data_IF_952309702940
#
_entry.id   IF_952309702940
#
_cell.length_a   1.000
_cell.length_b   1.000
_cell.length_c   1.000
_cell.angle_alpha   90.00
_cell.angle_beta   90.00
_cell.angle_gamma   90.00
#
_symmetry.space_group_name_H-M   'P 1'
#
loop_
_entity.id
_entity.type
_entity.pdbx_description
1 polymer ?
#
# COMPACT_ATOMS: atom_id res chain seq x y z
N UNK A 1 1.04 -9.43 14.98
CA UNK A 1 0.46 -7.92 14.25
C UNK A 1 0.25 -8.45 12.73
N UNK A 2 0.87 -9.06 11.94
CA UNK A 2 0.85 -9.35 10.33
C UNK A 2 -0.43 -10.70 10.40
N UNK A 3 0.02 -11.42 11.74
CA UNK A 3 -1.18 -12.85 11.64
C UNK A 3 -2.34 -12.09 11.86
N UNK A 4 -2.80 -11.12 12.00
CA UNK A 4 -4.05 -10.45 12.72
C UNK A 4 -4.72 -9.92 11.49
N UNK A 5 -4.20 -10.12 10.39
CA UNK A 5 -4.84 -9.43 9.28
C UNK A 5 -5.86 -10.05 8.37
N UNK A 6 -6.55 -9.53 8.17
CA UNK A 6 -8.49 -10.36 7.72
C UNK A 6 -7.81 -11.06 6.02
N UNK A 7 -7.97 -12.40 6.33
CA UNK A 7 -7.83 -13.30 5.48
C UNK A 7 -8.42 -12.65 3.65
N UNK A 8 -9.62 -12.30 4.39
CA UNK A 8 -10.32 -11.79 3.42
C UNK A 8 -10.30 -10.47 2.59
N UNK A 9 -10.06 -9.46 3.66
CA UNK A 9 -9.11 -8.12 2.87
C UNK A 9 -8.35 -8.55 2.06
N UNK A 10 -6.89 -9.48 2.76
CA UNK A 10 -6.31 -9.57 1.99
C UNK A 10 -6.42 -10.12 0.45
N UNK A 11 -6.85 -11.42 0.50
CA UNK A 11 -7.64 -11.79 -0.81
C UNK A 11 -8.21 -11.05 -1.83
N UNK A 12 -9.29 -9.89 -1.44
CA UNK A 12 -9.25 -8.57 -2.15
C UNK A 12 -8.54 -8.03 -2.68
N UNK A 13 -7.56 -7.25 -2.03
CA UNK A 13 -6.32 -6.46 -2.15
C UNK A 13 -5.54 -7.29 -3.71
N UNK A 14 -5.45 -8.70 -3.34
CA UNK A 14 -4.48 -9.70 -4.33
C UNK A 14 -5.22 -9.39 -5.27
N UNK A 15 -6.78 -9.71 -5.39
CA UNK A 15 -7.49 -9.78 -6.63
C UNK A 15 -7.23 -8.15 -7.60
N UNK A 16 -7.36 -6.99 -6.73
CA UNK A 16 -7.86 -5.87 -6.96
C UNK A 16 -6.50 -5.51 -7.76
N UNK A 17 -4.96 -5.94 -7.12
CA UNK A 17 -4.03 -5.53 -7.35
C UNK A 17 -3.68 -6.49 -9.16
N UNK A 18 -4.30 -7.49 -9.56
CA UNK A 18 -4.09 -8.42 -10.51
C UNK A 18 -5.26 -7.47 -11.54
N UNK A 19 -6.29 -7.29 -11.31
CA UNK A 19 -6.91 -6.35 -11.84
C UNK A 19 -7.14 -5.32 -12.68
N UNK A 20 -6.00 -4.34 -11.96
CA UNK A 20 -5.83 -3.07 -11.93
C UNK A 20 -5.38 -2.59 -12.98
N UNK A 21 -5.58 -1.97 -13.83
CA UNK A 21 -4.54 -1.35 -14.93
C UNK A 21 -3.58 -0.76 -14.48
N UNK A 22 -3.75 0.46 -13.88
CA UNK A 22 -2.50 0.93 -13.15
C UNK A 22 -2.76 0.95 -11.68
N UNK A 23 -1.48 0.54 -10.66
CA UNK A 23 -1.77 1.27 -9.16
C UNK A 23 -0.77 2.57 -8.65
N UNK A 24 -1.33 2.91 -8.20
CA UNK A 24 -1.24 4.42 -7.64
C UNK A 24 -0.73 4.66 -6.74
N UNK A 25 -0.12 4.56 -5.66
CA UNK A 25 0.38 4.56 -4.11
C UNK A 25 0.65 5.87 -3.46
N UNK A 26 0.01 6.24 -2.19
CA UNK A 26 0.22 7.33 -1.68
C UNK A 26 0.36 7.43 -0.06
N UNK A 27 1.13 8.17 0.30
CA UNK A 27 1.11 8.09 1.96
C UNK A 27 2.10 9.16 2.14
N UNK A 28 2.10 9.98 3.43
CA UNK A 28 2.53 10.73 3.91
C UNK A 28 3.39 10.50 4.58
N UNK A 29 4.69 11.71 4.48
CA UNK A 29 5.86 11.18 5.53
C UNK A 29 6.44 9.75 5.27
N UNK A 30 6.96 9.18 5.86
CA UNK A 30 7.51 8.10 6.52
C UNK A 30 6.49 7.16 5.66
N UNK A 31 5.06 7.19 5.96
CA UNK A 31 4.03 6.00 5.11
C UNK A 31 4.01 5.81 3.65
N UNK A 32 4.56 7.13 3.14
CA UNK A 32 4.86 7.55 1.92
C UNK A 32 6.25 7.23 1.23
N UNK A 33 7.14 7.09 2.41
CA UNK A 33 8.75 6.06 1.77
C UNK A 33 8.19 4.67 1.63
N UNK A 34 7.59 4.54 2.69
CA UNK A 34 7.43 2.66 2.57
C UNK A 34 6.29 2.41 1.09
N UNK A 35 5.27 3.37 1.04
CA UNK A 35 4.37 3.25 -0.74
C UNK A 35 5.44 3.37 -1.28
N UNK A 36 6.75 3.99 -1.68
CA UNK A 36 7.37 4.36 -2.81
C UNK A 36 8.22 2.73 -3.09
N UNK A 37 9.04 2.35 -1.79
CA UNK A 37 9.36 0.73 -1.51
C UNK A 37 8.58 -0.12 -2.29
N UNK A 38 7.06 -0.26 -2.14
CA UNK A 38 6.19 -1.35 -2.57
C UNK A 38 5.78 -0.57 -4.29
N UNK A 39 5.71 0.13 -4.75
CA UNK A 39 5.84 0.65 -5.79
C UNK A 39 7.17 0.04 -6.74
N UNK A 40 8.01 0.29 -6.11
CA UNK A 40 9.20 0.04 -7.26
C UNK A 40 8.78 -1.29 -7.33
N UNK A 41 8.51 -1.75 -5.93
CA UNK A 41 8.49 -3.97 -5.80
C UNK A 41 7.78 -4.38 -7.23
N UNK A 42 6.32 -3.36 -7.08
CA UNK A 42 5.17 -3.54 -8.05
C UNK A 42 5.83 -3.77 -9.49
N UNK A 43 6.82 -2.71 -9.87
CA UNK A 43 7.44 -2.35 -11.49
C UNK A 43 8.29 -3.29 -11.53
N UNK A 44 8.80 -3.84 -10.64
CA UNK A 44 9.61 -5.33 -11.22
C UNK A 44 8.61 -6.46 -11.10
N UNK A 45 7.82 -6.50 -10.35
CA UNK A 45 7.15 -7.87 -11.20
C UNK A 45 5.79 -7.15 -12.94
N UNK A 46 6.21 -6.07 -13.56
CA UNK A 46 5.82 -5.62 -14.23
C UNK A 46 4.51 -4.93 -14.52
N UNK A 47 3.71 -4.89 -12.90
CA UNK A 47 2.52 -3.72 -13.22
C UNK A 47 3.04 -2.46 -12.82
N UNK A 48 2.11 -1.68 -13.41
CA UNK A 48 2.18 -0.01 -13.83
C UNK A 48 2.14 0.52 -12.89
N UNK A 49 3.08 1.10 -11.89
CA UNK A 49 3.04 1.85 -10.53
C UNK A 49 3.59 3.16 -10.93
N UNK A 50 3.18 4.15 -9.53
CA UNK A 50 3.33 5.45 -10.06
C UNK A 50 3.21 5.93 -8.37
N UNK A 51 3.65 7.14 -8.00
CA UNK A 51 3.66 7.53 -6.87
C UNK A 51 2.99 8.87 -6.73
N UNK A 52 1.80 8.73 -5.80
CA UNK A 52 1.50 10.11 -6.27
C UNK A 52 1.68 11.39 -5.47
N UNK A 53 2.04 12.44 -6.09
CA UNK A 53 3.09 13.25 -5.29
C UNK A 53 4.25 13.70 -5.88
N UNK A 54 5.10 12.50 -7.30
CA UNK A 54 5.74 12.80 -7.76
C UNK A 54 5.52 13.27 -8.94
N UNK A 55 6.64 14.58 -9.23
CA UNK A 55 6.36 15.44 -10.58
C UNK A 55 5.87 14.74 -11.99
N UNK A 56 6.42 13.36 -12.00
CA UNK A 56 6.24 12.36 -12.89
C UNK A 56 5.31 11.63 -12.63
N UNK A 57 4.05 12.06 -12.75
CA UNK A 57 2.86 11.06 -12.32
C UNK A 57 1.50 10.91 -13.16
N UNK A 58 1.17 9.90 -13.43
CA UNK A 58 -0.06 9.68 -14.83
C UNK A 58 -1.27 10.31 -13.47
N UNK A 59 -2.38 10.92 -15.05
CA UNK A 59 -3.64 10.89 -14.11
C UNK A 59 -4.75 9.98 -13.77
N UNK A 60 -4.84 9.93 -12.29
CA UNK A 60 -5.56 8.49 -11.87
C UNK A 60 -6.91 8.91 -13.14
N UNK A 61 -7.20 7.16 -13.14
CA UNK A 61 -8.56 7.23 -14.12
C UNK A 61 -9.21 5.77 -13.34
N UNK A 62 -10.98 5.75 -14.02
CA UNK A 62 -11.50 5.02 -13.91
C UNK A 62 -11.07 3.43 -13.58
N UNK A 63 -11.25 2.48 -12.83
CA UNK A 63 -10.73 1.01 -12.94
C UNK A 63 -9.18 0.83 -12.48
N UNK A 64 -8.05 2.27 -12.30
CA UNK A 64 -7.00 2.57 -11.57
C UNK A 64 -7.20 2.19 -9.74
N UNK A 65 -6.29 1.47 -9.06
CA UNK A 65 -6.24 1.23 -8.45
C UNK A 65 -5.20 2.17 -7.51
N UNK A 66 -5.70 2.78 -6.37
CA UNK A 66 -5.41 3.67 -5.14
C UNK A 66 -4.75 3.06 -4.03
N UNK A 67 -3.47 2.99 -3.79
CA UNK A 67 -3.43 2.31 -2.73
C UNK A 67 -2.74 3.16 -1.22
N UNK A 68 -3.56 3.80 -0.20
CA UNK A 68 -3.45 5.08 0.56
C UNK A 68 -2.56 4.29 2.09
N UNK A 69 -1.51 4.77 2.36
CA UNK A 69 -0.90 4.30 3.68
C UNK A 69 -0.84 5.21 5.00
N UNK A 70 -1.80 5.04 5.86
CA UNK A 70 -1.92 5.82 6.91
C UNK A 70 -1.82 5.70 7.85
N UNK A 71 -1.44 4.89 9.03
CA UNK A 71 -1.45 4.39 10.54
C UNK A 71 -2.64 5.57 11.16
N UNK A 72 -2.33 6.56 11.16
CA UNK A 72 -3.68 7.32 12.13
C UNK A 72 -5.09 7.07 11.11
N UNK A 73 -5.23 7.50 10.04
CA UNK A 73 -6.28 7.50 8.82
C UNK A 73 -6.92 8.77 9.15
N UNK A 74 -6.03 10.15 9.64
CA UNK A 74 -6.49 11.18 9.68
C UNK A 74 -5.87 12.17 9.18
N UNK A 75 -4.52 11.81 8.76
CA UNK A 75 -4.19 12.98 7.76
C UNK A 75 -5.06 13.15 6.48
N UNK A 76 -5.28 14.29 6.69
CA UNK A 76 -6.17 15.54 5.75
C UNK A 76 -5.67 15.04 4.10
N UNK A 77 -4.66 14.99 3.82
CA UNK A 77 -4.33 14.61 2.51
C UNK A 77 -4.15 13.32 2.12
N UNK A 78 -4.11 12.05 2.84
CA UNK A 78 -5.15 10.85 2.83
C UNK A 78 -6.25 10.77 2.62
N UNK A 79 -7.22 11.59 3.75
CA UNK A 79 -8.61 11.96 3.36
C UNK A 79 -8.71 11.94 1.69
N UNK A 80 -7.95 13.46 1.79
CA UNK A 80 -9.12 14.09 0.26
C UNK A 80 -8.17 12.93 -1.00
N UNK A 81 -6.97 12.48 -0.94
CA UNK A 81 -7.28 11.69 -1.80
C UNK A 81 -8.05 10.90 -2.12
N UNK A 82 -7.89 9.95 -1.01
CA UNK A 82 -9.12 8.38 -0.95
C UNK A 82 -10.87 9.48 -1.50
N UNK A 83 -11.03 10.79 -1.45
CA UNK A 83 -12.07 11.28 -1.70
C UNK A 83 -12.27 11.65 -3.09
N UNK A 84 -11.13 12.01 -3.54
CA UNK A 84 -10.85 12.42 -5.03
C UNK A 84 -10.78 10.94 -6.45
N UNK A 85 -10.10 9.76 -5.64
CA UNK A 85 -9.82 8.61 -5.86
C UNK A 85 -11.51 8.12 -6.37
N UNK A 86 -12.30 8.20 -4.56
CA UNK A 86 -13.68 7.51 -5.13
C UNK A 86 -14.54 8.37 -6.56
N UNK A 87 -14.36 9.59 -6.43
CA UNK A 87 -15.09 10.64 -7.67
C UNK A 87 -14.61 10.08 -8.55
N UNK A 88 -13.56 9.70 -9.14
CA UNK A 88 -13.00 9.38 -10.42
C UNK A 88 -13.60 8.36 -10.64
N UNK A 89 -13.97 7.22 -9.91
CA UNK A 89 -14.15 5.93 -10.20
C UNK A 89 -13.05 4.88 -9.74
N UNK A 90 -12.11 5.48 -9.54
CA UNK A 90 -10.76 4.34 -9.21
C UNK A 90 -11.14 3.57 -8.38
N UNK A 91 -10.48 2.16 -7.76
CA UNK A 91 -10.76 1.23 -6.66
C UNK A 91 -9.81 1.93 -5.84
N UNK A 92 -10.16 1.67 -4.44
CA UNK A 92 -9.48 2.16 -3.06
C UNK A 92 -8.74 1.08 -2.43
N UNK A 93 -7.75 0.68 -1.11
CA UNK A 93 -7.32 -0.18 -0.98
C UNK A 93 -6.83 1.25 0.57
N UNK A 94 -7.05 0.46 1.58
CA UNK A 94 -5.93 1.21 2.81
C UNK A 94 -5.17 0.32 3.49
N UNK A 95 -4.31 1.02 4.06
CA UNK A 95 -3.57 -0.04 4.53
C UNK A 95 -3.42 1.00 6.14
N UNK A 96 -3.84 0.72 7.19
CA UNK A 96 -3.88 1.46 8.50
C UNK A 96 -3.96 0.82 9.74
N UNK A 97 -4.27 1.16 10.80
CA UNK A 97 -4.33 0.61 12.05
C UNK A 97 -5.24 0.43 12.61
N UNK A 98 -5.83 -0.51 13.67
CA UNK A 98 -7.29 0.25 14.36
C UNK A 98 -7.23 1.39 14.81
N UNK A 99 -6.74 2.42 15.10
CA UNK A 99 -6.62 3.80 14.87
C UNK A 99 -7.76 4.55 13.86
N UNK A 100 -6.74 4.00 12.80
CA UNK A 100 -7.65 4.36 11.29
C UNK A 100 -8.91 3.74 10.75
N UNK A 101 -9.42 2.73 11.45
CA UNK A 101 -10.19 2.35 11.36
C UNK A 101 -11.65 2.73 10.77
N UNK A 102 -11.84 3.84 10.84
CA UNK A 102 -12.86 4.78 10.68
C UNK A 102 -12.82 4.89 9.32
N UNK A 103 -11.42 5.73 8.51
CA UNK A 103 -11.28 5.68 7.22
C UNK A 103 -11.36 4.25 5.97
N UNK A 104 -10.91 3.36 6.69
CA UNK A 104 -11.00 2.36 6.04
C UNK A 104 -12.42 1.71 5.41
N UNK A 105 -13.57 2.65 5.90
CA UNK A 105 -14.75 2.33 5.21
C UNK A 105 -14.88 2.90 3.89
N UNK A 106 -13.92 3.80 3.54
CA UNK A 106 -14.09 4.45 2.09
C UNK A 106 -13.63 3.64 0.66
N UNK A 107 -13.12 2.70 1.57
CA UNK A 107 -12.35 2.09 0.76
C UNK A 107 -12.93 0.35 0.35
N UNK A 108 -12.67 0.13 -0.97
CA UNK A 108 -13.02 -1.70 -1.30
C UNK A 108 -12.52 -2.64 -0.59
N UNK A 109 -10.79 -2.52 -0.37
CA UNK A 109 -10.45 -3.15 0.69
C UNK A 109 -9.55 -2.61 1.52
N UNK A 110 -9.14 -2.82 2.99
CA UNK A 110 -8.95 -2.71 3.98
C UNK A 110 -7.49 -3.56 4.76
N UNK A 111 -6.48 -3.40 4.79
CA UNK A 111 -5.69 -4.39 5.72
C UNK A 111 -5.60 -3.09 6.80
N UNK A 112 -5.84 -4.18 8.14
CA UNK A 112 -5.71 -3.21 9.21
C UNK A 112 -4.74 -3.90 10.23
N UNK A 113 -3.22 -3.05 10.21
CA UNK A 113 -2.51 -3.79 11.17
C UNK A 113 -2.62 -3.40 13.03
N UNK A 114 -2.54 -4.56 13.00
CA UNK A 114 -2.96 -4.36 15.11
C UNK A 114 -1.32 -4.15 15.66
N UNK A 115 -0.97 -2.88 15.21
CA UNK A 115 -0.11 -2.43 16.58
C UNK A 115 -0.35 -1.82 17.71
N UNK A 116 0.32 -3.19 18.54
CA UNK A 116 -0.35 -2.90 20.30
C UNK A 116 0.54 -1.50 20.79
N UNK A 117 -0.19 -0.89 21.93
CA UNK A 117 0.25 0.53 22.11
C UNK A 117 0.68 -0.36 23.67
N UNK A 118 1.96 -0.01 24.13
CA UNK A 118 2.29 -0.55 24.95
C UNK A 118 3.43 0.61 25.47
N UNK A 119 4.03 0.61 26.56
CA UNK A 119 5.08 1.65 27.22
C UNK A 119 6.63 0.97 26.56
N UNK A 120 6.44 -0.13 26.20
CA UNK A 120 7.74 -0.23 25.44
C UNK A 120 8.14 0.09 24.54
N UNK A 121 6.54 0.28 23.81
CA UNK A 121 6.54 0.77 22.14
C UNK A 121 7.19 2.39 21.96
N UNK A 122 7.20 3.01 22.95
CA UNK A 122 7.56 4.15 23.12
C UNK A 122 9.31 4.59 23.17
N UNK A 123 9.69 3.62 23.37
CA UNK A 123 11.22 3.69 23.36
C UNK A 123 11.97 2.74 22.26
N UNK A 124 11.20 1.69 21.95
CA UNK A 124 12.07 0.91 20.66
C UNK A 124 11.38 1.33 19.04
N UNK A 125 10.20 1.96 19.42
CA UNK A 125 9.55 2.57 17.81
C UNK A 125 8.82 3.30 18.01
N UNK A 126 9.68 4.15 18.42
CA UNK A 126 8.49 5.93 18.61
C UNK A 126 8.51 6.33 16.99
N UNK A 127 7.01 7.19 17.72
CA UNK A 127 6.61 8.00 16.59
C UNK A 127 6.16 7.12 15.60
N UNK A 128 5.37 6.33 15.89
CA UNK A 128 4.47 4.78 14.81
C UNK A 128 5.77 4.26 14.15
N UNK A 129 7.09 4.15 14.24
CA UNK A 129 7.89 3.04 13.57
C UNK A 129 7.25 1.94 13.11
N UNK A 130 6.87 1.23 14.19
CA UNK A 130 6.00 -0.19 13.95
C UNK A 130 5.09 0.08 13.08
N UNK A 131 4.53 0.59 12.80
CA UNK A 131 3.48 0.66 11.76
C UNK A 131 3.90 0.40 10.32
N UNK A 132 4.81 1.80 10.07
CA UNK A 132 5.76 1.55 9.04
C UNK A 132 6.62 0.23 8.65
N UNK A 133 7.18 -0.16 9.56
CA UNK A 133 8.04 -1.25 9.59
C UNK A 133 7.12 -2.24 9.36
N UNK A 134 6.09 -3.01 10.34
CA UNK A 134 5.20 -3.55 9.55
C UNK A 134 4.45 -3.62 8.26
N UNK A 135 4.07 -2.35 7.91
CA UNK A 135 3.92 -2.52 6.50
C UNK A 135 4.47 -2.65 5.22
N UNK A 136 5.93 -2.09 5.64
CA UNK A 136 7.03 -2.43 4.86
C UNK A 136 7.07 -4.50 4.41
N UNK A 137 7.13 -5.23 5.87
CA UNK A 137 7.13 -6.63 5.39
C UNK A 137 6.02 -7.29 5.15
N UNK A 138 4.77 -6.55 5.57
CA UNK A 138 3.39 -6.94 4.69
C UNK A 138 3.26 -6.66 3.28
N UNK A 139 4.17 -5.69 2.83
CA UNK A 139 4.27 -5.47 1.44
C UNK A 139 5.07 -6.51 0.90
N UNK A 140 6.37 -6.79 1.50
CA UNK A 140 7.03 -7.75 0.62
C UNK A 140 6.12 -9.42 0.85
N UNK A 141 5.79 -9.73 1.79
CA UNK A 141 4.73 -10.86 1.73
C UNK A 141 3.40 -10.70 0.67
N UNK A 142 3.05 -9.76 0.37
CA UNK A 142 2.15 -9.84 -0.85
C UNK A 142 2.95 -9.78 -1.81
N UNK A 143 4.03 -9.12 -2.12
CA UNK A 143 5.25 -9.62 -3.58
C UNK A 143 5.43 -10.49 -3.79
N UNK A 144 5.93 -11.38 -2.91
CA UNK A 144 6.22 -12.89 -2.79
C UNK A 144 4.72 -13.46 -3.32
N UNK A 145 3.64 -13.64 -2.56
CA UNK A 145 2.47 -13.89 -2.55
C UNK A 145 1.56 -13.43 -4.29
N UNK A 146 2.12 -12.55 -5.02
CA UNK A 146 1.62 -12.02 -6.10
C UNK A 146 2.93 -12.37 -7.18
N UNK A 147 4.06 -12.44 -6.90
CA UNK A 147 4.78 -13.52 -7.97
C UNK A 147 4.26 -14.37 -8.19
N UNK A 148 4.08 -15.05 -6.83
CA UNK A 148 3.81 -16.66 -7.54
C UNK A 148 2.43 -16.83 -8.51
N UNK A 149 1.27 -16.12 -8.01
CA UNK A 149 0.02 -16.22 -8.81
C UNK A 149 0.23 -15.37 -9.93
N UNK A 150 1.23 -14.65 -10.53
CA UNK A 150 1.30 -14.00 -11.47
C UNK A 150 2.49 -15.05 -12.45
N UNK A 151 2.73 -15.70 -11.96
CA UNK A 151 4.17 -16.67 -12.69
C UNK A 151 5.16 -16.21 -13.16
N UNK A 152 5.63 -14.93 -12.04
CA UNK A 152 6.76 -14.45 -12.19
C UNK A 152 7.93 -14.91 -11.56
N UNK A 153 9.07 -14.57 -12.07
CA UNK A 153 10.28 -15.06 -11.30
C UNK A 153 11.74 -14.02 -10.61
N UNK A 154 12.46 -14.26 -10.04
CA UNK A 154 13.12 -13.02 -9.48
C UNK A 154 14.35 -12.76 -10.58
N UNK A 155 14.50 -14.23 -11.67
CA UNK A 155 14.96 -13.81 -12.79
C UNK A 155 14.52 -12.32 -13.61
N UNK A 156 12.59 -12.55 -13.96
CA UNK A 156 12.26 -11.94 -14.76
C UNK A 156 12.60 -10.47 -13.69
N UNK A 157 11.73 -10.31 -12.37
CA UNK A 157 12.06 -9.08 -11.65
C UNK A 157 13.42 -8.14 -11.93
N UNK A 158 14.66 -9.25 -12.20
CA UNK A 158 16.00 -8.40 -12.09
C UNK A 158 16.31 -8.16 -13.82
N UNK A 159 15.33 -8.47 -14.48
CA UNK A 159 15.81 -7.47 -15.61
C UNK A 159 14.88 -6.26 -16.08
N UNK A 160 13.83 -6.21 -15.01
CA UNK A 160 12.82 -4.80 -14.70
C UNK A 160 13.69 -3.59 -13.91
N UNK A 161 14.52 -4.48 -13.28
CA UNK A 161 15.59 -3.71 -12.10
C UNK A 161 16.49 -2.13 -12.85
N UNK A 162 16.47 -1.14 -12.30
CA UNK A 162 16.48 0.14 -12.86
C UNK A 162 18.10 -0.30 -13.34
N UNK A 163 19.22 0.05 -14.61
CA UNK A 163 20.47 0.09 -14.74
C UNK A 163 20.94 0.85 -13.67
N UNK A 164 20.72 2.06 -13.42
CA UNK A 164 21.45 3.24 -13.13
C UNK A 164 21.37 3.21 -11.49
N UNK A 165 20.76 2.54 -10.31
CA UNK A 165 20.31 2.53 -9.04
C UNK A 165 21.53 1.88 -8.36
#
# INVERSE_FOLDING_TARGET
MLSSIDQKSLSKFLGLLREANRVFVYGSGRSGLVGRAFAIRLAHLGIQSYVIGETICAPVKKNDLVIIISGSGKTMPSVMTAEIAKDIGAHIVIITTKEGQSFSKKADAALIIDVQQDEKRGKLAPLGSLFESASWLLFDGIISELMEQIGETEHSMRKRHATLQ
#
